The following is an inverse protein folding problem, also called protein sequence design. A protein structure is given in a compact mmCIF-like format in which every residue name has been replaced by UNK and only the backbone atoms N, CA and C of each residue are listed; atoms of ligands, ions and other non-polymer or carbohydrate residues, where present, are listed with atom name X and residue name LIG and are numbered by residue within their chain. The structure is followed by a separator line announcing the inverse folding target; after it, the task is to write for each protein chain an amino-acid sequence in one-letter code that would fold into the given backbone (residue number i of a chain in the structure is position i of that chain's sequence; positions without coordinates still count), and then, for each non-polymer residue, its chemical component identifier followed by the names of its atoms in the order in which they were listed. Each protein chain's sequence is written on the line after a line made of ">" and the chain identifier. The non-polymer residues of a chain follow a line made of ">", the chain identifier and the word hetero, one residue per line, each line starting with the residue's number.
data_IF_910158868787
#
_entry.id   IF_910158868787
#
_cell.length_a   1.000
_cell.length_b   1.000
_cell.length_c   1.000
_cell.angle_alpha   90.00
_cell.angle_beta   90.00
_cell.angle_gamma   90.00
#
_symmetry.space_group_name_H-M   'P 1'
#
loop_
_entity.id
_entity.type
_entity.pdbx_description
1 polymer ?
#
# COMPACT_ATOMS: atom_id res chain seq x y z
N UNK A 1 0.28 -8.97 3.53
CA UNK A 1 0.03 -8.34 2.30
C UNK A 1 0.96 -8.60 1.17
N UNK A 2 0.75 -8.38 -0.20
CA UNK A 2 1.26 -8.68 -1.30
C UNK A 2 2.11 -10.31 -1.69
N UNK A 3 1.39 -11.20 -0.37
CA UNK A 3 1.93 -12.56 -0.72
C UNK A 3 1.46 -12.96 -2.13
N UNK A 4 0.07 -12.91 -2.77
CA UNK A 4 -0.45 -12.86 -3.75
C UNK A 4 -0.04 -12.63 -4.99
N UNK A 5 0.82 -11.06 -5.01
CA UNK A 5 1.46 -10.47 -6.18
C UNK A 5 2.58 -11.29 -6.16
N UNK A 6 3.34 -11.69 -5.40
CA UNK A 6 4.45 -12.04 -5.56
C UNK A 6 4.23 -13.57 -5.89
N UNK A 7 3.69 -14.28 -5.36
CA UNK A 7 3.86 -15.33 -5.83
C UNK A 7 2.96 -16.15 -7.26
N UNK A 8 2.20 -14.91 -7.69
CA UNK A 8 1.62 -14.80 -9.32
C UNK A 8 2.62 -14.48 -10.06
N UNK A 9 3.77 -13.63 -9.77
CA UNK A 9 4.92 -13.04 -10.52
C UNK A 9 6.14 -14.08 -10.52
N UNK A 10 5.87 -15.09 -9.66
CA UNK A 10 6.96 -16.14 -9.41
C UNK A 10 6.47 -17.24 -10.39
N UNK A 11 5.20 -17.50 -10.10
CA UNK A 11 4.68 -18.60 -11.18
C UNK A 11 4.76 -18.19 -12.26
N UNK A 12 4.42 -17.14 -12.77
CA UNK A 12 4.72 -16.36 -14.00
C UNK A 12 6.16 -16.52 -15.04
N UNK A 13 7.05 -15.99 -14.40
CA UNK A 13 8.60 -16.62 -14.20
C UNK A 13 9.20 -17.73 -14.53
N UNK A 14 8.29 -18.67 -13.78
CA UNK A 14 8.95 -20.22 -13.50
C UNK A 14 8.30 -20.53 -15.25
N UNK A 15 7.52 -20.11 -15.74
CA UNK A 15 6.79 -20.66 -17.04
C UNK A 15 5.18 -20.95 -16.66
N UNK A 16 4.61 -20.92 -15.77
CA UNK A 16 3.31 -21.28 -15.21
C UNK A 16 2.63 -20.28 -15.75
N UNK A 17 0.92 -20.90 -16.32
CA UNK A 17 0.20 -19.68 -16.37
C UNK A 17 -0.51 -20.09 -15.20
N UNK A 18 -1.75 -18.85 -14.78
CA UNK A 18 -2.68 -18.90 -13.51
C UNK A 18 -3.75 -19.05 -14.40
N UNK A 19 -4.90 -19.60 -13.75
CA UNK A 19 -5.61 -20.26 -14.69
C UNK A 19 -7.07 -19.87 -13.33
N UNK A 20 -8.00 -19.70 -13.51
CA UNK A 20 -9.27 -19.66 -13.08
C UNK A 20 -9.75 -20.58 -12.58
N UNK A 21 -10.76 -21.16 -11.81
CA UNK A 21 -10.94 -22.52 -12.07
C UNK A 21 -13.00 -21.95 -11.23
N UNK A 22 -13.68 -21.90 -11.88
CA UNK A 22 -15.04 -21.13 -11.57
C UNK A 22 -15.93 -22.16 -10.73
N UNK A 23 -15.54 -23.67 -10.54
CA UNK A 23 -15.82 -24.58 -9.56
C UNK A 23 -15.46 -24.88 -8.20
N UNK A 24 -14.71 -23.86 -8.29
CA UNK A 24 -13.56 -23.62 -6.91
C UNK A 24 -14.27 -22.56 -6.09
N UNK A 25 -15.06 -23.04 -4.90
CA UNK A 25 -15.29 -22.48 -3.65
C UNK A 25 -14.48 -22.00 -2.62
N UNK A 26 -14.32 -20.77 -2.21
CA UNK A 26 -13.19 -20.33 -1.12
C UNK A 26 -13.97 -19.19 -0.13
N UNK A 27 -13.97 -19.43 1.16
CA UNK A 27 -14.65 -18.64 1.79
C UNK A 27 -13.66 -17.77 2.40
N UNK A 28 -13.41 -16.58 2.57
CA UNK A 28 -12.54 -15.27 2.63
C UNK A 28 -13.23 -14.37 3.69
N UNK A 29 -12.66 -14.97 4.60
CA UNK A 29 -13.04 -14.11 6.21
C UNK A 29 -11.97 -12.36 6.43
N UNK A 30 -12.60 -12.06 5.38
CA UNK A 30 -11.58 -10.69 5.03
C UNK A 30 -11.49 -9.94 6.87
N UNK A 31 -9.92 -9.24 6.68
CA UNK A 31 -10.10 -8.46 8.14
C UNK A 31 -9.59 -8.97 9.24
N UNK A 32 -9.67 -10.49 9.45
CA UNK A 32 -9.19 -10.92 10.55
C UNK A 32 -7.86 -10.96 11.10
N UNK A 33 -6.99 -10.72 10.12
CA UNK A 33 -5.39 -10.14 10.29
C UNK A 33 -5.54 -8.78 10.99
N UNK A 34 -6.57 -7.49 10.54
CA UNK A 34 -6.48 -6.22 10.96
C UNK A 34 -7.64 -6.11 12.57
N UNK A 35 -7.65 -7.53 12.93
CA UNK A 35 -8.28 -7.15 13.96
C UNK A 35 -7.24 -6.80 15.41
N UNK A 36 -7.57 -5.65 16.02
CA UNK A 36 -6.50 -4.64 17.44
C UNK A 36 -5.96 -4.22 16.54
N UNK A 37 -6.03 -4.01 14.86
CA UNK A 37 -4.86 -2.90 14.44
C UNK A 37 -5.75 -1.38 14.25
N UNK A 38 -5.02 -0.21 14.31
CA UNK A 38 -5.69 1.17 13.90
C UNK A 38 -5.82 1.19 12.60
N UNK A 39 -6.73 1.92 12.04
CA UNK A 39 -6.61 2.23 11.14
C UNK A 39 -5.03 2.99 10.02
N UNK A 40 -4.65 3.81 10.96
CA UNK A 40 -2.81 4.23 10.03
C UNK A 40 -1.62 2.88 10.32
N UNK A 41 -1.82 2.18 11.25
CA UNK A 41 -1.01 0.79 11.19
C UNK A 41 -1.82 -0.23 10.25
N UNK A 42 -2.53 -0.53 9.94
CA UNK A 42 -3.27 -1.50 8.82
C UNK A 42 -2.69 -0.69 7.52
N UNK A 43 -2.78 0.93 7.07
CA UNK A 43 -2.19 1.14 5.78
C UNK A 43 -0.69 0.77 6.01
N UNK A 44 0.30 1.42 7.39
CA UNK A 44 1.59 1.13 7.22
C UNK A 44 2.06 -0.09 6.71
N UNK A 45 1.27 -1.56 7.40
CA UNK A 45 1.71 -2.91 7.37
C UNK A 45 1.25 -3.07 6.09
N UNK A 46 0.12 -2.77 5.01
CA UNK A 46 -0.09 -2.07 3.34
C UNK A 46 0.97 -2.03 2.53
N UNK A 47 1.44 -0.41 3.10
CA UNK A 47 2.70 0.16 2.44
C UNK A 47 4.29 -0.58 2.69
N UNK A 48 4.34 -1.12 3.56
CA UNK A 48 5.57 -1.81 3.91
C UNK A 48 5.60 -2.85 2.91
N UNK A 49 4.60 -4.04 2.95
CA UNK A 49 4.61 -5.06 1.91
C UNK A 49 4.18 -4.88 0.57
N UNK A 50 3.68 -3.83 0.33
CA UNK A 50 4.03 -3.15 -1.26
C UNK A 50 5.39 -2.64 -1.36
N UNK A 51 5.82 -1.99 -0.56
CA UNK A 51 7.84 -1.67 -0.93
C UNK A 51 9.18 -3.33 -1.17
N UNK A 52 8.58 -3.55 -0.17
CA UNK A 52 9.09 -5.30 0.61
C UNK A 52 9.09 -5.92 -1.45
N UNK A 53 7.97 -5.95 -2.00
CA UNK A 53 7.23 -6.38 -3.01
C UNK A 53 8.35 -5.54 -3.75
N UNK A 54 8.21 -4.23 -4.03
CA UNK A 54 8.79 -3.42 -5.12
C UNK A 54 10.73 -3.76 -4.78
N UNK A 55 11.49 -3.39 -3.66
CA UNK A 55 12.70 -4.15 -3.20
C UNK A 55 12.87 -5.45 -3.98
N UNK A 56 11.88 -6.50 -4.14
CA UNK A 56 12.45 -7.83 -4.15
C UNK A 56 12.47 -7.93 -5.88
N UNK A 57 11.73 -7.15 -6.58
CA UNK A 57 11.18 -7.22 -8.19
C UNK A 57 11.47 -6.48 -9.25
N UNK A 58 12.16 -5.12 -8.28
CA UNK A 58 12.13 -4.02 -8.99
C UNK A 58 14.06 -3.53 -8.59
N UNK A 59 14.47 -3.01 -9.73
CA UNK A 59 15.73 -2.10 -9.80
C UNK A 59 16.03 -1.36 -8.53
N UNK A 60 16.60 -0.94 -7.99
CA UNK A 60 16.80 0.11 -7.06
C UNK A 60 16.35 1.63 -7.35
N UNK A 61 17.05 1.94 -8.66
CA UNK A 61 16.40 3.22 -8.78
C UNK A 61 14.97 2.54 -10.07
N UNK A 62 14.26 2.01 -9.85
CA UNK A 62 12.78 2.49 -10.16
C UNK A 62 12.24 2.54 -9.05
N UNK A 63 12.72 1.66 -7.59
CA UNK A 63 11.85 1.59 -6.62
C UNK A 63 12.35 3.03 -6.12
N UNK A 64 13.10 3.71 -6.46
CA UNK A 64 12.93 5.32 -5.69
C UNK A 64 12.24 6.03 -6.43
N UNK A 65 12.46 6.09 -7.61
CA UNK A 65 11.50 7.01 -8.30
C UNK A 65 9.64 6.66 -7.95
N UNK A 66 9.28 5.44 -7.83
CA UNK A 66 8.39 5.13 -7.02
C UNK A 66 8.16 5.60 -5.89
N UNK A 67 9.10 5.19 -4.91
CA UNK A 67 9.11 6.54 -3.95
C UNK A 67 8.64 7.92 -4.03
N UNK A 68 9.71 8.63 -4.53
CA UNK A 68 9.72 10.29 -5.24
C UNK A 68 8.26 10.26 -5.65
N UNK A 69 7.35 9.35 -6.66
CA UNK A 69 6.18 9.68 -6.74
C UNK A 69 4.83 9.86 -5.93
N UNK A 70 5.02 8.48 -5.03
CA UNK A 70 3.96 8.07 -3.68
C UNK A 70 3.98 9.79 -2.90
N UNK A 71 5.73 10.03 -2.81
CA UNK A 71 5.68 11.29 -1.50
C UNK A 71 4.87 12.56 -2.57
N UNK A 72 5.29 12.83 -3.24
CA UNK A 72 4.87 13.96 -4.20
C UNK A 72 2.91 13.62 -3.82
N UNK A 73 2.46 12.03 -4.31
CA UNK A 73 1.11 12.24 -4.22
C UNK A 73 0.45 11.99 -3.30
N UNK A 74 1.28 12.08 -1.91
CA UNK A 74 0.74 12.15 -0.56
C UNK A 74 0.87 13.49 -0.10
N UNK A 75 1.90 14.07 -0.55
CA UNK A 75 1.58 15.30 0.06
C UNK A 75 0.68 16.63 -0.75
N UNK A 76 0.93 16.24 -2.04
CA UNK A 76 -0.87 16.51 -2.64
C UNK A 76 -1.70 16.25 -2.45
N UNK A 77 -1.86 15.09 -2.22
CA UNK A 77 -3.70 14.89 -1.60
C UNK A 77 -3.68 15.45 0.34
N UNK A 78 -2.27 15.31 0.72
CA UNK A 78 -2.74 16.44 2.17
C UNK A 78 -3.36 17.33 1.86
N UNK A 79 -2.37 18.31 1.20
CA UNK A 79 -2.49 19.69 1.33
C UNK A 79 -4.25 19.81 0.19
N UNK A 80 -4.81 18.68 -0.50
CA UNK A 80 -5.76 19.24 -1.08
C UNK A 80 -6.63 18.74 0.31
N UNK A 81 -6.46 17.94 0.63
CA UNK A 81 -7.58 17.30 1.92
C UNK A 81 -7.44 18.48 3.19
N UNK A 82 -6.59 19.06 3.37
CA UNK A 82 -6.23 19.85 4.41
C UNK A 82 -6.89 21.42 4.15
N UNK A 83 -6.90 21.48 2.75
CA UNK A 83 -8.09 22.79 2.21
C UNK A 83 -9.33 22.44 1.87
N UNK A 84 -9.74 21.44 1.66
CA UNK A 84 -10.93 20.89 1.80
C UNK A 84 -11.24 20.51 2.95
N UNK A 85 -10.92 20.00 4.11
CA UNK A 85 -11.68 19.68 5.26
C UNK A 85 -12.84 20.33 5.72
N UNK A 86 -12.34 21.83 6.16
CA UNK A 86 -13.76 22.51 6.49
C UNK A 86 -14.87 22.88 5.85
N UNK A 87 -15.22 22.59 4.59
CA UNK A 87 -16.01 22.08 3.79
C UNK A 87 -16.65 21.12 3.60
N UNK A 88 -15.67 19.85 3.97
CA UNK A 88 -16.34 18.11 3.51
C UNK A 88 -17.28 18.23 4.35
N UNK A 89 -19.04 17.44 3.58
CA UNK A 89 -19.81 16.95 4.03
C UNK A 89 -19.45 16.03 5.17
N UNK A 90 -18.28 15.11 4.63
CA UNK A 90 -18.01 14.25 5.71
C UNK A 90 -16.89 14.22 6.35
N UNK A 91 -16.51 14.70 7.17
CA UNK A 91 -15.88 15.11 7.75
C UNK A 91 -14.45 13.89 8.56
N UNK A 92 -15.10 12.77 8.97
CA UNK A 92 -14.58 11.40 9.48
C UNK A 92 -14.02 10.81 8.24
N UNK A 93 -14.76 10.50 7.36
CA UNK A 93 -14.40 10.23 5.81
C UNK A 93 -12.73 10.76 5.08
N UNK A 94 -12.87 12.13 5.06
CA UNK A 94 -12.01 13.13 4.69
C UNK A 94 -10.65 12.53 5.73
N UNK A 95 -10.88 13.17 7.15
CA UNK A 95 -10.35 12.51 8.23
C UNK A 95 -9.28 11.27 7.31
N UNK A 96 -10.11 10.16 7.73
CA UNK A 96 -9.58 8.65 7.31
C UNK A 96 -8.54 8.74 6.45
N UNK A 97 -9.11 9.37 4.71
CA UNK A 97 -8.25 9.68 3.75
C UNK A 97 -7.17 10.14 4.27
N UNK A 98 -6.42 11.11 5.49
CA UNK A 98 -5.76 11.90 5.55
C UNK A 98 -4.37 10.89 6.46
N UNK A 99 -5.46 9.83 7.47
CA UNK A 99 -4.73 9.50 7.83
C UNK A 99 -3.59 8.14 6.96
N UNK A 100 -4.67 7.60 5.93
CA UNK A 100 -3.96 6.83 4.94
C UNK A 100 -2.94 7.49 4.04
N UNK A 101 -2.66 8.76 3.20
CA UNK A 101 -1.53 9.80 3.13
C UNK A 101 -0.48 9.79 4.05
N UNK A 102 -1.01 10.28 5.37
CA UNK A 102 -0.11 10.40 6.53
C UNK A 102 0.76 8.80 6.64
N UNK A 103 0.07 8.21 7.28
CA UNK A 103 0.99 6.65 6.69
C UNK A 103 1.86 6.20 5.83
N UNK A 104 1.82 6.80 4.29
CA UNK A 104 2.38 6.43 3.12
C UNK A 104 3.51 7.41 3.30
N UNK A 105 3.52 9.11 3.73
CA UNK A 105 4.41 9.53 3.46
C UNK A 105 5.51 8.85 4.76
N UNK A 106 5.16 8.63 5.76
CA UNK A 106 6.17 7.92 7.20
C UNK A 106 6.93 6.69 6.71
N UNK A 107 6.20 5.96 5.68
CA UNK A 107 6.91 4.61 5.23
C UNK A 107 8.10 4.93 4.17
N UNK A 108 7.31 5.60 3.46
CA UNK A 108 8.36 6.65 2.19
C UNK A 108 9.49 7.17 2.92
N UNK A 109 9.75 7.93 4.05
CA UNK A 109 10.88 8.74 5.37
C UNK A 109 11.75 7.63 5.74
N UNK A 110 10.67 6.66 6.36
CA UNK A 110 11.38 5.35 6.57
C UNK A 110 12.24 4.60 5.69
N UNK A 111 11.81 4.07 4.55
CA UNK A 111 12.15 3.00 3.70
C UNK A 111 13.61 4.15 3.46
N UNK A 112 13.23 5.17 2.70
CA UNK A 112 14.19 6.08 2.14
C UNK A 112 15.61 6.16 3.55
N UNK A 113 15.45 5.94 4.99
CA UNK A 113 16.32 6.83 5.78
C UNK A 113 17.35 5.05 6.14
N UNK A 114 16.73 3.99 5.58
CA UNK A 114 16.99 2.60 5.32
C UNK A 114 18.62 2.47 5.01
N UNK A 115 19.34 2.03 5.81
CA UNK A 115 20.78 1.73 5.07
C UNK A 115 20.64 0.82 4.72
N UNK A 116 21.36 0.69 3.17
CA UNK A 116 21.40 -0.42 2.01
C UNK A 116 22.58 -0.85 2.35
#
# INVERSE_FOLDING_TARGET
>A
YGEDQDLCLRIRRSGYEIGYVESAVVVHHGGKSERGSTPPEVWKKKMNAEYLFYEKHYRTGSVRKIMKAHLAKARWRLAILGLSLPFAADRAAAEGKMHKYRALEEVVRQQRSRPR
#
